data_IF_039798022865
#
_entry.id   IF_039798022865
#
_cell.length_a   1.000
_cell.length_b   1.000
_cell.length_c   1.000
_cell.angle_alpha   90.00
_cell.angle_beta   90.00
_cell.angle_gamma   90.00
#
_symmetry.space_group_name_H-M   'P 1'
#
loop_
_entity.id
_entity.type
_entity.pdbx_description
1 polymer ?
#
# COMPACT_ATOMS: atom_id res chain seq x y z
N UNK A 1 10.77 12.05 1.16
CA UNK A 1 10.41 10.68 1.57
C UNK A 1 9.20 10.06 1.10
N UNK A 2 8.74 9.38 -0.03
CA UNK A 2 7.05 8.68 0.02
C UNK A 2 7.05 7.27 0.43
N UNK A 3 7.93 6.54 0.40
CA UNK A 3 7.75 5.10 1.01
C UNK A 3 9.27 4.14 0.87
N UNK A 4 8.87 3.04 0.59
CA UNK A 4 9.93 1.88 0.24
C UNK A 4 9.26 1.25 -0.59
N UNK A 5 10.13 0.32 -1.53
CA UNK A 5 9.59 -0.86 -2.21
C UNK A 5 9.25 -1.98 -1.61
N UNK A 6 8.72 -3.32 -1.80
CA UNK A 6 8.70 -4.11 -1.44
C UNK A 6 9.15 -5.46 -2.86
N UNK A 7 9.40 -6.55 -2.12
CA UNK A 7 9.40 -7.77 -3.33
C UNK A 7 7.86 -7.73 -4.54
N UNK A 8 6.79 -7.44 -3.75
CA UNK A 8 5.89 -7.26 -4.18
C UNK A 8 5.74 -5.76 -4.73
N UNK A 9 5.83 -5.53 -6.18
CA UNK A 9 6.57 -4.35 -6.61
C UNK A 9 5.35 -2.91 -6.54
N UNK A 10 5.23 -2.92 -5.58
CA UNK A 10 4.43 -1.81 -4.44
C UNK A 10 5.23 -0.85 -3.80
N UNK A 11 4.72 0.52 -3.82
CA UNK A 11 5.34 1.80 -3.11
C UNK A 11 4.65 1.71 -1.62
N UNK A 12 5.29 1.13 -0.90
CA UNK A 12 5.00 1.15 0.65
C UNK A 12 4.76 1.88 1.63
N UNK A 13 4.28 2.80 2.73
CA UNK A 13 4.09 3.36 3.46
C UNK A 13 3.53 3.45 4.66
N UNK A 14 4.24 3.68 6.03
CA UNK A 14 3.40 3.46 7.61
C UNK A 14 2.62 4.57 7.47
N UNK A 15 1.17 4.41 7.33
CA UNK A 15 -0.06 5.76 8.06
C UNK A 15 0.75 5.96 9.30
N UNK A 16 0.57 7.16 9.98
CA UNK A 16 0.59 7.68 10.51
C UNK A 16 -0.23 8.36 11.21
N UNK A 17 -0.82 7.55 12.41
CA UNK A 17 -1.83 7.32 13.04
C UNK A 17 -1.45 8.45 14.46
N UNK A 18 -1.90 9.45 14.45
CA UNK A 18 -2.02 10.02 15.31
C UNK A 18 -3.09 9.98 16.50
N UNK A 19 -4.20 9.19 15.80
CA UNK A 19 -5.38 8.66 16.66
C UNK A 19 -5.58 7.14 17.59
N UNK A 20 -4.73 7.42 18.81
CA UNK A 20 -5.35 6.05 19.55
C UNK A 20 -6.71 5.72 19.17
N UNK A 21 -6.69 4.57 18.15
CA UNK A 21 -7.89 4.25 17.75
C UNK A 21 -8.18 3.12 18.81
N UNK A 22 -9.28 3.40 19.77
CA UNK A 22 -9.82 1.98 21.08
C UNK A 22 -9.71 0.76 20.58
N UNK A 23 -9.44 -0.11 21.27
CA UNK A 23 -8.73 -1.90 20.84
C UNK A 23 -10.51 -2.26 20.77
N UNK A 24 -10.84 -2.68 19.50
CA UNK A 24 -12.44 -3.36 19.38
C UNK A 24 -11.55 -5.06 19.26
N UNK A 25 -12.77 -5.51 20.05
CA UNK A 25 -12.83 -7.08 19.47
C UNK A 25 -13.35 -7.53 18.11
N UNK A 26 -11.89 -8.20 17.49
CA UNK A 26 -11.99 -8.66 15.91
C UNK A 26 -13.27 -9.79 15.79
N UNK A 27 -13.52 -9.77 14.97
CA UNK A 27 -14.96 -10.45 14.61
C UNK A 27 -14.25 -12.09 14.65
N UNK A 28 -14.91 -12.93 14.38
CA UNK A 28 -15.24 -14.14 14.12
C UNK A 28 -14.41 -14.86 12.85
N UNK A 29 -13.83 -15.20 12.99
CA UNK A 29 -12.48 -15.48 11.68
C UNK A 29 -13.18 -16.44 10.42
N UNK A 30 -13.65 -16.03 9.32
CA UNK A 30 -14.25 -16.36 8.28
C UNK A 30 -14.32 -17.88 7.80
N UNK A 31 -14.71 -18.91 7.61
CA UNK A 31 -14.04 -20.41 7.46
C UNK A 31 -13.58 -19.99 6.50
N UNK A 32 -12.45 -21.03 5.77
CA UNK A 32 -11.59 -21.05 4.94
C UNK A 32 -12.68 -21.95 3.53
N UNK A 33 -12.74 -21.02 2.57
CA UNK A 33 -13.28 -21.01 1.41
C UNK A 33 -12.49 -21.74 0.46
N UNK A 34 -12.41 -23.13 -0.38
CA UNK A 34 -11.20 -23.94 -1.43
C UNK A 34 -12.32 -24.03 -2.40
N UNK A 35 -11.72 -22.71 -3.12
CA UNK A 35 -12.17 -22.46 -4.68
C UNK A 35 -11.98 -23.99 -5.58
N UNK A 36 -12.90 -24.30 -6.45
CA UNK A 36 -12.32 -25.09 -7.37
C UNK A 36 -11.01 -25.01 -8.39
N UNK A 37 -10.23 -26.10 -8.22
CA UNK A 37 -8.88 -25.83 -8.36
C UNK A 37 -8.69 -26.14 -10.10
N UNK A 38 -9.35 -24.91 -11.04
CA UNK A 38 -9.77 -25.66 -12.41
C UNK A 38 -8.03 -24.54 -13.16
N UNK A 39 -7.76 -24.12 -12.63
CA UNK A 39 -6.13 -23.55 -12.79
C UNK A 39 -5.25 -22.74 -12.34
N UNK A 40 -4.08 -22.70 -11.86
CA UNK A 40 -3.61 -21.98 -10.73
C UNK A 40 -4.08 -19.85 -10.64
N UNK A 41 -4.32 -19.61 -9.78
CA UNK A 41 -4.68 -17.78 -9.97
C UNK A 41 -3.08 -17.64 -10.17
N UNK A 42 -3.39 -16.46 -10.35
CA UNK A 42 -2.24 -15.30 -10.44
C UNK A 42 -1.74 -15.25 -9.19
N UNK A 43 -0.63 -15.03 -9.21
CA UNK A 43 0.51 -15.22 -7.86
C UNK A 43 -0.56 -13.90 -7.13
N UNK A 44 -0.96 -14.00 -6.69
CA UNK A 44 -1.98 -12.80 -4.98
C UNK A 44 -0.82 -12.20 -4.68
N UNK A 45 -0.64 -10.76 -4.82
CA UNK A 45 -0.49 -9.64 -4.49
C UNK A 45 -0.06 -10.03 -2.77
N UNK A 46 0.83 -9.85 -1.88
CA UNK A 46 0.74 -9.96 -0.24
C UNK A 46 -0.56 -9.04 0.03
N UNK A 47 -0.92 -9.63 1.54
CA UNK A 47 -2.35 -8.52 2.16
C UNK A 47 -1.04 -7.76 3.01
N UNK A 48 -2.29 -6.75 2.85
CA UNK A 48 -1.04 -5.18 3.77
C UNK A 48 -1.57 -5.13 5.14
N UNK A 49 -0.79 -4.67 6.02
CA UNK A 49 -0.29 -4.55 7.32
C UNK A 49 -2.12 -3.54 7.39
N UNK A 50 -2.90 -3.46 8.46
CA UNK A 50 -3.59 -2.24 8.69
C UNK A 50 -2.73 -0.57 8.98
N UNK A 51 -1.55 -0.60 9.63
CA UNK A 51 -0.96 0.44 9.21
C UNK A 51 0.24 0.59 7.75
N UNK A 52 -0.27 -0.03 7.18
CA UNK A 52 0.65 -0.18 6.02
C UNK A 52 -0.58 0.18 4.56
N UNK A 53 0.21 1.68 3.93
CA UNK A 53 -0.64 1.79 2.12
C UNK A 53 0.34 1.76 1.50
N UNK A 54 -0.20 1.30 0.66
CA UNK A 54 0.06 1.61 -1.21
C UNK A 54 -0.09 2.77 -1.75
N UNK A 55 1.19 3.50 -1.48
CA UNK A 55 0.96 4.84 -2.23
C UNK A 55 0.84 5.00 -3.75
N UNK A 56 1.05 3.81 -4.64
CA UNK A 56 0.18 4.46 -5.60
C UNK A 56 -1.18 4.10 -6.00
N UNK A 57 -1.80 3.42 -5.01
CA UNK A 57 -3.60 3.21 -5.53
C UNK A 57 -3.81 4.12 -4.16
N UNK A 58 -3.11 4.69 -3.12
CA UNK A 58 -4.03 5.73 -2.18
C UNK A 58 -3.77 6.90 -1.56
N UNK A 59 -2.33 7.06 -2.16
CA UNK A 59 -2.12 8.67 -2.58
C UNK A 59 -1.17 8.80 -3.32
N UNK A 60 -2.30 9.18 -4.64
CA UNK A 60 -0.73 9.19 -5.86
C UNK A 60 -0.46 10.53 -5.75
N UNK A 61 -0.66 11.21 -5.39
CA UNK A 61 -0.39 13.05 -5.59
C UNK A 61 0.58 13.29 -4.64
N UNK A 62 1.04 11.97 -3.96
CA UNK A 62 2.52 12.78 -3.21
C UNK A 62 3.64 11.79 -3.94
N UNK A 63 3.52 11.45 -5.42
CA UNK A 63 4.35 11.47 -6.50
C UNK A 63 4.38 12.61 -6.96
N UNK A 64 5.51 13.70 -6.75
CA UNK A 64 5.54 14.86 -7.37
C UNK A 64 6.50 14.39 -8.77
N UNK A 65 5.67 14.95 -9.76
CA UNK A 65 6.14 14.91 -11.02
C UNK A 65 7.47 15.43 -10.90
N UNK A 66 8.18 15.29 -12.66
CA UNK A 66 9.64 15.84 -12.54
C UNK A 66 9.82 17.24 -12.11
N UNK A 67 8.67 17.67 -12.76
CA UNK A 67 7.89 18.99 -13.14
C UNK A 67 7.79 19.99 -11.80
N UNK A 68 7.71 18.94 -10.43
CA UNK A 68 7.62 19.97 -9.01
C UNK A 68 8.53 19.23 -8.07
N UNK A 69 8.77 20.50 -7.94
CA UNK A 69 10.19 20.69 -6.60
C UNK A 69 11.02 22.02 -7.17
N UNK A 70 11.94 21.98 -5.93
CA UNK A 70 13.31 22.22 -6.36
C UNK A 70 14.38 21.77 -7.21
N UNK A 71 13.70 20.56 -7.48
CA UNK A 71 14.98 20.00 -8.54
C UNK A 71 14.61 19.98 -10.09
N UNK A 72 13.74 21.49 -10.46
CA UNK A 72 13.72 21.93 -11.86
C UNK A 72 15.36 22.16 -12.02
N UNK A 73 15.55 21.80 -12.97
CA UNK A 73 16.91 22.26 -13.49
C UNK A 73 16.56 23.59 -14.04
N UNK A 74 17.15 25.00 -13.58
CA UNK A 74 16.90 26.20 -14.69
C UNK A 74 16.92 26.35 -15.67
N UNK A 75 16.63 26.52 -16.53
CA UNK A 75 16.99 26.70 -18.29
C UNK A 75 17.17 27.92 -18.58
N UNK A 76 18.15 27.87 -18.70
CA UNK A 76 19.06 29.44 -19.12
C UNK A 76 18.97 29.48 -20.46
#
# INVERSE_FOLDING_TARGET
>A
YVGYLNNDPRLLRKRVLEVSKPKLTPPTRPQKVYPPATFPLAPLMSELYQDTLDVLLEEPERLHTVDAGEMREDID
#
